data_IF_201632827567
#
_entry.id   IF_201632827567
#
_cell.length_a   1.000
_cell.length_b   1.000
_cell.length_c   1.000
_cell.angle_alpha   90.00
_cell.angle_beta   90.00
_cell.angle_gamma   90.00
#
_symmetry.space_group_name_H-M   'P 1'
#
loop_
_entity.id
_entity.type
_entity.pdbx_description
1 polymer ?
#
# COMPACT_ATOMS: atom_id res chain seq x y z
N UNK A 1 21.53 -9.02 4.07
CA UNK A 1 20.15 -7.64 3.94
C UNK A 1 19.78 -7.66 3.20
N UNK A 2 18.25 -8.11 3.20
CA UNK A 2 17.36 -7.57 1.72
C UNK A 2 17.75 -5.88 1.50
N UNK A 3 18.03 -5.75 0.00
CA UNK A 3 17.96 -3.93 0.29
C UNK A 3 16.82 -3.69 -0.81
N UNK A 4 15.86 -2.91 -0.66
CA UNK A 4 14.95 -2.24 -1.14
C UNK A 4 15.06 -0.88 -1.68
N UNK A 5 16.23 -0.41 -2.25
CA UNK A 5 16.24 0.85 -2.52
C UNK A 5 15.32 1.86 -3.56
N UNK A 6 13.78 2.24 -2.96
CA UNK A 6 13.44 2.82 -3.95
C UNK A 6 12.26 3.56 -2.66
N UNK A 7 11.49 4.76 -3.64
CA UNK A 7 10.41 5.39 -2.45
C UNK A 7 8.76 5.35 -3.43
N UNK A 8 8.35 4.74 -2.27
CA UNK A 8 7.22 4.40 -2.59
C UNK A 8 5.92 5.71 -2.01
N UNK A 9 5.27 6.10 -3.52
CA UNK A 9 4.83 7.49 -3.21
C UNK A 9 3.07 6.46 -2.87
N UNK A 10 2.32 6.95 -1.98
CA UNK A 10 1.21 6.74 -1.46
C UNK A 10 0.11 8.05 -1.98
N UNK A 11 -1.29 8.18 -2.23
CA UNK A 11 -1.91 9.30 -2.24
C UNK A 11 -3.58 8.44 -1.85
N UNK A 12 -4.05 9.33 -0.96
CA UNK A 12 -4.93 9.29 -0.04
C UNK A 12 -5.85 10.75 -0.01
N UNK A 13 -7.19 10.22 -0.43
CA UNK A 13 -8.13 11.63 -0.25
C UNK A 13 -8.55 11.48 1.52
N UNK A 14 -9.09 13.08 1.58
CA UNK A 14 -9.79 13.03 2.66
C UNK A 14 -10.85 14.45 2.58
N UNK A 15 -11.98 14.18 3.50
CA UNK A 15 -13.16 14.91 3.70
C UNK A 15 -12.63 15.68 5.03
N UNK A 16 -11.83 15.51 5.85
CA UNK A 16 -11.89 16.77 7.03
C UNK A 16 -10.46 16.33 7.95
N UNK A 17 -10.20 18.13 7.33
CA UNK A 17 -8.46 18.19 7.67
C UNK A 17 -7.99 18.45 9.16
N UNK A 18 -9.02 18.69 10.11
CA UNK A 18 -8.75 18.24 11.34
C UNK A 18 -8.19 17.40 11.62
N UNK A 19 -9.18 16.30 11.38
CA UNK A 19 -8.85 14.61 11.87
C UNK A 19 -7.82 14.22 11.27
N UNK A 20 -7.35 14.48 9.91
CA UNK A 20 -5.96 14.01 9.30
C UNK A 20 -4.85 14.69 9.88
N UNK A 21 -5.16 16.19 10.15
CA UNK A 21 -4.32 16.91 10.58
C UNK A 21 -3.52 16.24 12.13
N UNK A 22 -4.67 15.74 13.30
CA UNK A 22 -4.55 15.13 14.48
C UNK A 22 -3.94 13.43 14.36
N UNK A 23 -3.94 13.46 13.13
CA UNK A 23 -3.77 11.52 12.47
C UNK A 23 -2.37 11.84 12.00
N UNK A 24 -1.94 12.56 11.25
CA UNK A 24 -0.31 13.00 10.82
C UNK A 24 0.66 14.02 11.59
N UNK A 25 0.11 14.35 13.02
CA UNK A 25 0.67 14.36 13.89
C UNK A 25 1.23 13.36 14.72
N UNK A 26 0.23 12.65 14.87
CA UNK A 26 0.46 11.46 16.10
C UNK A 26 1.28 10.08 15.33
N UNK A 27 0.46 9.84 13.92
CA UNK A 27 1.08 8.51 13.29
C UNK A 27 1.60 8.81 11.97
N UNK A 28 2.59 9.72 12.23
CA UNK A 28 3.43 10.26 10.89
C UNK A 28 4.29 8.79 10.41
N UNK A 29 4.55 8.49 8.88
CA UNK A 29 5.41 7.89 8.61
C UNK A 29 5.90 8.40 6.85
N UNK A 30 7.13 8.73 7.22
CA UNK A 30 7.37 9.19 5.63
C UNK A 30 7.30 10.68 5.25
N UNK A 31 7.77 11.01 4.47
CA UNK A 31 7.56 12.79 4.19
C UNK A 31 6.15 12.92 3.78
N UNK A 32 5.10 13.99 4.05
CA UNK A 32 3.64 13.67 4.03
C UNK A 32 3.79 15.42 3.39
N UNK A 33 3.12 15.41 2.36
CA UNK A 33 2.38 16.50 1.68
C UNK A 33 0.85 16.50 2.25
N UNK A 34 0.19 17.63 2.44
CA UNK A 34 -1.24 18.02 2.65
C UNK A 34 -1.47 18.79 1.41
N UNK A 35 -2.01 18.53 0.34
CA UNK A 35 -2.63 19.65 -0.47
C UNK A 35 -4.08 19.74 -0.25
N UNK A 36 -4.76 21.34 0.26
CA UNK A 36 -5.71 21.41 0.79
C UNK A 36 -6.78 21.68 -0.19
N UNK A 37 -6.09 22.33 -1.27
CA UNK A 37 -7.21 22.59 -2.11
C UNK A 37 -7.68 21.24 -3.09
N UNK A 38 -7.03 20.17 -3.20
CA UNK A 38 -7.86 18.96 -3.48
C UNK A 38 -8.33 18.16 -2.51
N UNK A 39 -7.55 18.06 -1.10
CA UNK A 39 -7.87 17.63 -0.03
C UNK A 39 -7.22 15.81 -0.41
N UNK A 40 -5.93 16.17 -0.61
CA UNK A 40 -5.10 14.78 -0.39
C UNK A 40 -3.98 14.83 0.39
N UNK A 41 -3.92 14.04 0.84
CA UNK A 41 -2.37 13.07 1.40
C UNK A 41 -1.27 12.67 0.51
N UNK A 42 -0.17 13.12 0.17
CA UNK A 42 0.68 12.56 -0.29
C UNK A 42 1.99 12.07 0.43
N UNK A 43 2.17 10.78 0.70
CA UNK A 43 3.18 10.18 1.06
C UNK A 43 4.24 9.91 -0.05
N UNK A 44 5.76 10.30 0.81
CA UNK A 44 6.74 9.65 0.08
C UNK A 44 7.50 8.65 1.00
N UNK A 45 7.07 7.09 1.16
CA UNK A 45 7.99 6.64 1.99
C UNK A 45 9.25 5.70 1.91
N UNK A 46 9.60 5.47 2.45
CA UNK A 46 11.47 5.31 1.68
C UNK A 46 11.59 3.88 2.52
N UNK A 47 11.45 2.99 1.41
CA UNK A 47 11.58 1.64 1.69
C UNK A 47 12.58 0.66 2.62
N UNK A 48 13.74 1.47 2.74
CA UNK A 48 14.67 0.65 3.33
C UNK A 48 14.87 1.15 4.85
N UNK A 49 13.17 1.60 5.13
CA UNK A 49 13.10 1.47 6.66
C UNK A 49 11.79 1.29 6.78
N UNK A 50 11.00 1.22 5.26
CA UNK A 50 9.70 0.83 5.71
C UNK A 50 9.35 -0.72 5.01
N UNK A 51 8.01 -1.65 5.67
CA UNK A 51 7.95 -2.52 4.41
C UNK A 51 6.53 -2.39 5.22
N UNK A 52 5.55 -2.52 3.71
CA UNK A 52 3.50 -2.75 4.27
C UNK A 52 3.60 -4.25 3.95
N UNK A 53 2.37 -4.25 5.47
CA UNK A 53 1.78 -5.18 5.72
C UNK A 53 1.86 -6.54 4.94
N UNK A 54 1.48 -6.48 3.54
CA UNK A 54 0.96 -7.28 2.51
C UNK A 54 2.06 -7.57 1.67
N UNK A 55 3.33 -6.73 1.61
CA UNK A 55 4.48 -7.19 1.15
C UNK A 55 5.30 -8.24 1.84
N UNK A 56 5.10 -7.76 3.54
CA UNK A 56 5.52 -8.56 4.76
C UNK A 56 5.19 -10.18 4.60
N UNK A 57 3.83 -10.27 4.56
CA UNK A 57 2.73 -11.61 4.45
C UNK A 57 3.25 -12.18 3.50
N UNK A 58 3.11 -11.07 2.09
CA UNK A 58 4.00 -11.86 0.76
C UNK A 58 4.94 -12.97 0.49
N UNK A 59 6.14 -12.05 1.34
CA UNK A 59 7.73 -12.43 1.93
C UNK A 59 7.37 -13.60 2.32
N UNK A 60 6.54 -13.86 3.76
CA UNK A 60 6.68 -14.86 4.48
C UNK A 60 6.10 -15.96 3.92
N UNK A 61 4.69 -15.55 3.13
CA UNK A 61 3.92 -16.60 2.23
C UNK A 61 4.75 -17.27 1.54
N UNK A 62 5.64 -16.64 0.38
CA UNK A 62 6.61 -16.85 -0.86
C UNK A 62 8.36 -17.71 0.02
N UNK A 63 8.45 -17.92 1.54
CA UNK A 63 9.46 -18.21 1.86
C UNK A 63 10.30 -17.65 1.64
N UNK A 64 10.47 -16.40 1.17
CA UNK A 64 11.52 -15.67 1.22
C UNK A 64 12.19 -14.96 2.17
N UNK A 65 11.29 -14.51 3.24
CA UNK A 65 11.60 -14.25 4.42
C UNK A 65 11.57 -15.29 5.88
N UNK A 66 12.37 -15.61 6.77
CA UNK A 66 12.40 -15.87 7.81
C UNK A 66 12.06 -14.98 8.85
N UNK A 67 10.73 -15.57 9.68
CA UNK A 67 10.40 -15.15 10.95
C UNK A 67 9.99 -16.47 11.87
N UNK A 68 10.36 -15.99 13.72
CA UNK A 68 9.82 -16.68 13.98
C UNK A 68 8.71 -16.68 14.57
N UNK A 69 7.96 -17.55 15.41
CA UNK A 69 6.65 -17.64 15.99
C UNK A 69 6.27 -17.05 16.72
N UNK A 70 7.46 -16.22 17.71
CA UNK A 70 7.06 -15.46 19.36
C UNK A 70 7.23 -13.75 18.24
N UNK A 71 8.17 -13.70 17.04
CA UNK A 71 7.57 -12.17 16.36
C UNK A 71 6.69 -12.52 15.70
N UNK A 72 5.81 -12.97 14.82
CA UNK A 72 4.74 -13.13 14.58
C UNK A 72 3.47 -12.67 15.98
N UNK A 73 3.66 -13.50 16.56
CA UNK A 73 2.87 -13.34 17.82
C UNK A 73 3.55 -11.82 18.21
N UNK A 74 4.05 -11.43 18.24
CA UNK A 74 4.24 -10.07 19.00
C UNK A 74 3.90 -9.06 17.24
N UNK A 75 4.06 -9.35 16.39
CA UNK A 75 3.52 -8.43 15.46
C UNK A 75 2.28 -8.30 15.35
N UNK A 76 1.03 -9.22 16.31
CA UNK A 76 -0.72 -9.04 16.39
C UNK A 76 -0.68 -8.70 17.99
N UNK A 77 0.26 -8.08 18.67
CA UNK A 77 0.12 -7.53 20.02
C UNK A 77 0.07 -6.07 19.17
N UNK A 78 1.40 -5.75 18.58
CA UNK A 78 1.62 -4.71 18.02
C UNK A 78 0.71 -3.55 17.16
N UNK A 79 0.51 -4.77 16.13
CA UNK A 79 -1.07 -4.20 15.62
C UNK A 79 -2.08 -3.88 16.44
N UNK A 80 -2.60 -4.77 17.07
CA UNK A 80 -3.59 -4.32 18.33
C UNK A 80 -3.44 -3.32 19.11
N UNK A 81 -2.51 -3.26 20.01
CA UNK A 81 -1.90 -1.76 20.35
C UNK A 81 -2.07 -0.84 19.73
N UNK A 82 -1.68 -0.43 18.53
CA UNK A 82 -1.65 0.30 17.51
C UNK A 82 -3.41 1.05 16.94
N UNK A 83 -3.88 0.19 16.93
CA UNK A 83 -5.39 0.17 16.91
C UNK A 83 -6.31 1.11 18.20
N UNK A 84 -5.84 0.28 19.71
CA UNK A 84 -5.83 0.91 20.97
C UNK A 84 -5.75 2.25 21.05
N UNK A 85 -4.50 2.82 20.64
CA UNK A 85 -3.31 4.04 20.40
C UNK A 85 -4.53 5.28 19.78
N UNK A 86 -4.38 4.45 18.49
CA UNK A 86 -5.52 5.87 17.88
C UNK A 86 -6.76 6.16 17.96
N UNK A 87 -7.53 5.00 18.53
CA UNK A 87 -8.98 5.19 19.22
C UNK A 87 -8.94 5.84 20.74
N UNK A 88 -8.00 5.51 21.12
CA UNK A 88 -7.73 6.34 22.42
C UNK A 88 -7.37 8.13 22.39
N UNK A 89 -6.90 8.62 21.42
CA UNK A 89 -7.06 9.68 20.64
C UNK A 89 -7.96 10.24 20.11
N UNK A 90 -9.17 9.55 20.09
CA UNK A 90 -10.21 9.70 18.95
C UNK A 90 -9.87 9.86 17.66
N UNK A 91 -9.00 9.30 17.32
CA UNK A 91 -8.41 9.51 15.92
C UNK A 91 -9.58 7.86 15.08
N UNK A 92 -10.38 8.16 14.52
CA UNK A 92 -11.16 6.93 13.41
C UNK A 92 -10.00 6.72 12.36
N UNK A 93 -10.11 5.66 12.15
CA UNK A 93 -9.69 4.46 10.67
C UNK A 93 -10.50 3.54 10.50
N UNK A 94 -11.49 4.18 8.87
CA UNK A 94 -12.73 3.66 8.62
C UNK A 94 -12.10 2.85 7.32
N UNK A 95 -10.95 2.80 6.69
CA UNK A 95 -10.63 2.27 5.83
C UNK A 95 -9.17 1.55 5.92
N UNK A 96 -9.02 0.59 7.17
CA UNK A 96 -7.87 0.02 7.27
C UNK A 96 -8.08 -0.70 6.46
N UNK A 97 -6.36 -1.42 5.86
CA UNK A 97 -6.31 -2.93 4.93
C UNK A 97 -4.35 -3.01 5.03
N UNK A 98 -4.64 -4.26 4.70
CA UNK A 98 -2.79 -4.34 4.50
C UNK A 98 -2.02 -3.90 4.14
N UNK A 99 -2.54 -2.80 3.08
CA UNK A 99 -1.62 -1.91 2.01
C UNK A 99 -1.54 -0.40 2.42
N UNK A 100 -2.92 -0.29 3.65
CA UNK A 100 -2.46 0.96 4.62
C UNK A 100 -1.55 0.78 5.84
N UNK A 101 -1.03 -0.56 6.35
CA UNK A 101 -0.52 -0.53 7.50
C UNK A 101 0.73 -0.95 6.82
N UNK A 102 2.05 -0.08 7.87
CA UNK A 102 3.38 -0.26 7.69
C UNK A 102 4.68 -0.61 8.44
N UNK A 103 5.17 -0.97 9.04
CA UNK A 103 6.18 -1.28 9.26
C UNK A 103 7.45 -0.51 9.54
N UNK A 104 7.55 0.27 10.31
CA UNK A 104 8.79 1.31 10.14
C UNK A 104 9.78 0.73 10.98
N UNK A 105 10.65 0.46 10.71
CA UNK A 105 12.41 -0.36 11.57
C UNK A 105 13.05 0.98 11.86
N UNK A 106 13.44 1.02 12.82
CA UNK A 106 14.49 2.03 13.81
C UNK A 106 15.76 1.95 12.86
N UNK A 107 16.17 0.93 12.03
CA UNK A 107 17.38 0.98 11.83
C UNK A 107 17.28 0.43 10.14
N UNK A 108 18.24 0.54 9.25
CA UNK A 108 17.82 -0.63 8.01
C UNK A 108 18.83 -2.03 8.42
N UNK A 109 19.35 -2.07 9.80
CA UNK A 109 19.93 -3.42 10.49
C UNK A 109 18.72 -4.62 10.66
N UNK A 110 17.89 -3.95 10.29
CA UNK A 110 16.64 -4.60 10.97
C UNK A 110 15.80 -5.00 10.02
N UNK A 111 16.19 -4.66 8.86
CA UNK A 111 15.42 -5.10 7.29
C UNK A 111 14.95 -6.38 7.21
N UNK A 112 13.68 -7.34 7.43
CA UNK A 112 13.49 -8.46 6.98
C UNK A 112 14.68 -8.94 6.01
N UNK A 113 14.91 -10.59 6.36
CA UNK A 113 16.07 -11.04 5.10
C UNK A 113 15.72 -12.74 5.00
N UNK A 114 16.20 -13.27 4.52
CA UNK A 114 16.37 -14.96 3.93
C UNK A 114 16.68 -15.83 5.12
N UNK A 115 17.41 -15.09 6.18
CA UNK A 115 17.53 -15.98 7.58
C UNK A 115 16.74 -15.07 8.55
N UNK A 116 16.75 -15.99 9.72
CA UNK A 116 16.11 -15.25 10.76
C UNK A 116 17.33 -14.02 11.05
N UNK A 117 15.88 -12.25 11.74
CA UNK A 117 16.98 -11.88 12.25
C UNK A 117 16.18 -10.91 12.79
N UNK A 118 16.85 -9.81 13.84
CA UNK A 118 15.74 -9.13 14.58
C UNK A 118 15.47 -8.36 13.82
N UNK A 119 13.38 -7.96 14.29
CA UNK A 119 12.94 -7.34 13.43
C UNK A 119 11.87 -6.29 14.69
N UNK A 120 12.56 -4.72 14.93
CA UNK A 120 12.22 -4.05 15.39
C UNK A 120 12.03 -3.24 14.92
N UNK A 121 10.28 -2.64 14.78
CA UNK A 121 9.63 -1.64 14.42
C UNK A 121 8.42 -1.39 15.12
N UNK A 122 8.22 -0.08 14.74
CA UNK A 122 6.81 0.42 14.95
C UNK A 122 5.87 0.30 13.99
N UNK A 123 4.64 0.44 14.26
CA UNK A 123 3.47 0.51 13.63
C UNK A 123 2.86 1.71 12.94
N UNK A 124 2.82 2.04 11.87
CA UNK A 124 2.08 3.22 11.19
C UNK A 124 0.73 2.97 10.47
N UNK A 125 0.08 3.73 10.06
CA UNK A 125 -1.14 3.83 9.47
C UNK A 125 -1.21 4.93 8.57
N UNK A 126 -1.67 4.26 6.76
CA UNK A 126 -2.24 5.67 6.00
C UNK A 126 -3.25 5.74 5.50
N UNK A 127 -4.07 6.50 5.25
CA UNK A 127 -5.49 6.25 4.38
C UNK A 127 -6.09 6.04 5.90
N UNK A 128 -5.92 6.98 6.42
CA UNK A 128 -7.38 6.90 7.78
C UNK A 128 -8.57 7.51 6.95
N UNK A 129 -8.41 8.18 5.77
CA UNK A 129 -9.79 8.65 5.23
C UNK A 129 -9.76 8.02 3.85
N UNK A 130 -10.17 8.18 2.93
CA UNK A 130 -10.24 7.32 1.44
C UNK A 130 -11.17 7.05 0.95
N UNK A 131 -12.36 8.74 0.56
CA UNK A 131 -13.75 8.48 0.39
C UNK A 131 -13.68 8.43 -1.21
N UNK A 132 -12.67 8.44 -1.77
CA UNK A 132 -12.80 8.29 -3.60
C UNK A 132 -12.97 7.55 -4.15
N UNK A 133 -12.07 6.06 -3.10
CA UNK A 133 -12.63 4.95 -3.90
C UNK A 133 -14.03 3.88 -3.21
N UNK A 134 -13.69 3.67 -1.86
CA UNK A 134 -14.57 2.79 -1.16
C UNK A 134 -15.87 3.61 -0.69
N UNK A 135 -16.92 3.74 -1.70
CA UNK A 135 -18.65 4.68 -1.32
C UNK A 135 -18.97 3.15 -0.31
N UNK A 136 -19.19 3.51 1.00
CA UNK A 136 -20.00 2.71 1.66
C UNK A 136 -19.61 1.23 2.14
N UNK A 137 -19.39 0.12 1.05
CA UNK A 137 -19.10 -0.93 1.33
C UNK A 137 -18.28 -1.12 2.31
N UNK A 138 -17.25 -0.43 2.45
CA UNK A 138 -15.82 -0.81 3.09
C UNK A 138 -14.85 -0.22 4.36
N UNK A 139 -16.16 0.49 4.48
CA UNK A 139 -16.01 1.39 5.55
C UNK A 139 -16.18 0.53 7.24
N UNK A 140 -15.45 0.28 7.57
CA UNK A 140 -15.27 -1.05 9.07
C UNK A 140 -14.17 -0.05 9.97
N UNK A 141 -14.65 -0.02 11.22
CA UNK A 141 -14.06 0.35 12.42
C UNK A 141 -12.49 -0.66 12.30
N UNK A 142 -11.36 0.23 12.56
CA UNK A 142 -9.93 -0.45 12.61
C UNK A 142 -10.25 -1.26 13.90
N UNK A 143 -10.59 -1.66 15.03
CA UNK A 143 -11.09 -2.90 15.95
C UNK A 143 -11.75 -3.61 15.34
N UNK A 144 -12.99 -3.45 14.22
CA UNK A 144 -13.05 -5.15 13.70
C UNK A 144 -12.08 -5.59 12.52
N UNK A 145 -11.38 -4.41 11.98
CA UNK A 145 -11.14 -4.88 10.72
C UNK A 145 -9.74 -5.49 11.07
N UNK A 146 -8.89 -4.86 11.99
CA UNK A 146 -7.31 -5.56 12.32
C UNK A 146 -7.55 -6.99 13.05
N UNK A 147 -8.95 -7.54 13.39
CA UNK A 147 -8.92 -9.22 13.65
C UNK A 147 -9.14 -9.87 12.37
N UNK A 148 -9.92 -9.25 11.82
CA UNK A 148 -9.91 -9.77 10.08
C UNK A 148 -7.95 -10.16 9.64
N UNK A 149 -7.72 -8.72 9.73
CA UNK A 149 -6.11 -8.81 9.16
C UNK A 149 -5.27 -10.00 9.90
N UNK A 150 -5.37 -9.97 10.99
CA UNK A 150 -4.41 -10.88 11.97
C UNK A 150 -4.96 -12.50 11.34
N UNK A 151 -6.81 -12.48 11.36
CA UNK A 151 -7.08 -13.99 10.99
C UNK A 151 -6.31 -14.26 9.17
N UNK A 152 -6.15 -13.16 8.47
CA UNK A 152 -5.70 -13.35 7.46
C UNK A 152 -3.61 -13.97 7.43
N UNK A 153 -3.19 -13.31 8.10
CA UNK A 153 -1.86 -13.06 8.08
C UNK A 153 -1.63 -14.73 8.93
N UNK A 154 -2.88 -14.96 10.03
CA UNK A 154 -2.49 -16.70 10.19
C UNK A 154 -2.58 -17.45 9.18
N UNK A 155 -3.55 -17.31 8.41
CA UNK A 155 -3.94 -18.53 7.45
C UNK A 155 -2.81 -18.48 6.59
N UNK A 156 -2.30 -17.60 6.09
CA UNK A 156 -1.35 -17.07 4.88
C UNK A 156 0.50 -17.12 5.49
N UNK A 157 0.75 -17.07 6.65
CA UNK A 157 1.70 -17.38 7.36
C UNK A 157 1.96 -18.24 8.26
N UNK A 158 1.52 -18.92 8.96
CA UNK A 158 1.75 -20.12 9.87
C UNK A 158 2.27 -20.88 8.92
N UNK A 159 1.93 -21.46 8.06
CA UNK A 159 2.86 -22.91 7.52
C UNK A 159 3.78 -22.90 7.01
N UNK A 160 4.23 -21.17 7.42
CA UNK A 160 5.63 -21.09 6.30
C UNK A 160 6.96 -20.79 7.50
N UNK A 161 6.26 -21.13 9.14
CA UNK A 161 6.61 -20.72 10.29
C UNK A 161 7.45 -22.20 10.45
N UNK A 162 8.74 -22.17 10.27
CA UNK A 162 9.54 -23.38 10.73
C UNK A 162 9.55 -23.94 12.21
N UNK A 163 9.09 -24.78 12.43
CA UNK A 163 9.12 -25.67 14.34
C UNK A 163 10.29 -26.04 14.64
N UNK A 164 10.47 -26.18 15.84
CA UNK A 164 11.84 -27.45 16.17
C UNK A 164 11.46 -28.39 16.19
N UNK A 165 9.47 -29.36 15.86
CA UNK A 165 9.17 -30.05 14.88
C UNK A 165 8.93 -29.87 13.59
N UNK A 166 9.25 -31.08 13.23
CA UNK A 166 9.01 -31.15 11.69
C UNK A 166 7.88 -31.86 11.60
N UNK A 167 7.29 -32.64 12.13
CA UNK A 167 5.99 -33.57 12.10
C UNK A 167 4.78 -32.52 12.00
N UNK A 168 3.76 -33.28 11.16
CA UNK A 168 2.51 -32.64 11.22
C UNK A 168 2.13 -32.57 12.24
N UNK A 169 1.83 -33.85 12.95
CA UNK A 169 1.21 -33.78 14.08
C UNK A 169 1.25 -32.36 15.43
N UNK A 170 2.82 -32.27 15.55
CA UNK A 170 3.31 -31.47 16.65
C UNK A 170 2.53 -29.88 16.29
N UNK A 171 2.74 -29.87 14.64
CA UNK A 171 2.01 -28.33 13.54
C UNK A 171 1.08 -28.41 14.36
N UNK A 172 -0.01 -29.21 14.17
CA UNK A 172 -1.23 -29.24 14.18
C UNK A 172 -1.74 -29.07 15.86
N UNK A 173 -1.06 -29.53 16.31
CA UNK A 173 -1.06 -29.43 17.94
C UNK A 173 -0.60 -27.55 18.51
N UNK A 174 0.58 -27.52 17.65
CA UNK A 174 0.54 -25.55 18.32
C UNK A 174 -0.51 -24.92 17.58
N UNK A 175 -0.91 -25.11 15.97
CA UNK A 175 -1.62 -24.56 15.43
C UNK A 175 -3.39 -24.31 16.39
N UNK A 176 -3.78 -25.56 16.91
CA UNK A 176 -4.92 -25.77 17.65
C UNK A 176 -4.28 -24.83 19.19
N UNK A 177 -3.34 -25.14 19.64
CA UNK A 177 -3.17 -24.63 21.04
C UNK A 177 -2.76 -23.09 20.68
N UNK A 178 -2.56 -22.58 20.21
CA UNK A 178 -1.97 -20.79 19.61
C UNK A 178 -3.24 -20.20 18.54
N UNK A 179 -2.87 -21.07 17.51
CA UNK A 179 -3.65 -19.98 16.38
C UNK A 179 -5.19 -20.00 16.78
N UNK A 180 -5.54 -21.20 16.92
CA UNK A 180 -7.14 -21.40 17.33
C UNK A 180 -7.69 -20.31 18.61
N UNK A 181 -6.99 -20.60 19.27
CA UNK A 181 -7.32 -19.19 20.84
C UNK A 181 -7.56 -17.99 20.14
N UNK A 182 -6.90 -17.68 19.57
CA UNK A 182 -6.38 -16.34 19.00
C UNK A 182 -7.69 -15.70 17.79
N UNK A 183 -7.66 -16.88 16.55
CA UNK A 183 -8.97 -16.80 15.58
C UNK A 183 -10.24 -16.79 16.27
N UNK A 184 -10.16 -17.57 17.43
CA UNK A 184 -11.30 -18.02 17.81
C UNK A 184 -12.04 -16.24 18.83
N UNK A 185 -10.99 -15.42 19.28
CA UNK A 185 -11.13 -14.17 19.62
C UNK A 185 -11.41 -13.55 18.79
N UNK A 186 -10.57 -13.30 17.76
CA UNK A 186 -10.92 -12.71 16.38
C UNK A 186 -12.55 -12.15 16.45
N UNK A 187 -12.86 -13.86 15.95
CA UNK A 187 -13.90 -13.98 15.55
C UNK A 187 -15.52 -13.77 16.37
N UNK A 188 -14.76 -13.86 17.85
CA UNK A 188 -15.91 -13.52 18.76
C UNK A 188 -16.25 -11.71 18.63
N UNK A 189 -17.37 -11.69 18.44
CA UNK A 189 -18.32 -10.07 18.45
C UNK A 189 -17.82 -9.69 19.97
N UNK A 190 -18.16 -10.36 20.72
CA UNK A 190 -17.46 -9.76 22.53
C UNK A 190 -16.01 -9.32 23.30
N UNK A 191 -15.43 -9.79 22.07
CA UNK A 191 -14.08 -10.10 22.62
C UNK A 191 -13.60 -8.49 22.49
N UNK A 192 -12.65 -7.74 22.97
CA UNK A 192 -12.27 -6.50 22.60
C UNK A 192 -10.71 -7.07 22.04
N UNK A 193 -9.48 -5.67 21.66
CA UNK A 193 -8.34 -6.09 21.19
C UNK A 193 -7.83 -6.25 22.39
N UNK A 194 -7.88 -5.88 23.75
CA UNK A 194 -7.42 -6.21 24.88
C UNK A 194 -7.46 -7.52 25.31
N UNK A 195 -8.66 -8.11 25.21
CA UNK A 195 -8.71 -9.45 25.64
C UNK A 195 -7.71 -10.48 24.54
N UNK A 196 -7.70 -10.21 23.40
CA UNK A 196 -6.88 -10.57 22.40
C UNK A 196 -5.33 -10.57 22.70
N UNK A 197 -4.88 -9.05 23.43
CA UNK A 197 -3.79 -9.35 23.53
C UNK A 197 -3.58 -9.77 24.85
N UNK A 198 -4.39 -10.39 25.63
CA UNK A 198 -3.92 -10.44 27.38
C UNK A 198 -3.68 -12.65 26.37
N UNK A 199 -5.02 -12.91 25.61
CA UNK A 199 -4.50 -14.08 25.18
C UNK A 199 -3.35 -14.56 24.89
N UNK A 200 -2.57 -13.55 23.72
CA UNK A 200 -1.39 -13.74 23.14
C UNK A 200 -0.44 -13.41 24.01
N UNK A 201 -0.33 -12.54 24.91
CA UNK A 201 0.90 -12.83 26.01
C UNK A 201 0.51 -14.28 26.92
N UNK A 202 -0.05 -13.95 27.37
CA UNK A 202 -0.11 -15.68 28.10
C UNK A 202 0.31 -17.08 27.73
N UNK A 203 0.04 -16.78 26.04
CA UNK A 203 0.20 -17.82 25.37
C UNK A 203 1.68 -18.12 25.11
N UNK A 204 2.57 -16.72 24.98
CA UNK A 204 3.99 -16.45 24.47
C UNK A 204 4.49 -16.37 26.00
N UNK A 205 3.90 -16.44 27.19
CA UNK A 205 4.45 -16.53 28.90
C UNK A 205 4.47 -18.21 28.41
N UNK A 206 3.31 -18.95 28.22
CA UNK A 206 3.32 -20.26 28.38
C UNK A 206 4.65 -21.05 27.54
N UNK A 207 5.26 -20.82 26.22
CA UNK A 207 6.27 -21.20 25.74
C UNK A 207 8.18 -20.68 25.64
N UNK A 208 7.85 -19.78 27.18
CA UNK A 208 9.15 -19.64 27.82
C UNK A 208 9.70 -18.11 26.78
N UNK A 209 8.56 -17.34 26.24
CA UNK A 209 9.03 -16.08 25.60
C UNK A 209 10.45 -15.48 26.25
N UNK A 210 11.29 -15.06 25.52
CA UNK A 210 12.29 -14.28 25.77
C UNK A 210 12.58 -13.27 24.60
N UNK A 211 12.65 -12.03 25.47
CA UNK A 211 13.29 -10.64 24.76
C UNK A 211 14.56 -10.25 25.51
N UNK A 212 15.12 -10.72 25.14
CA UNK A 212 16.72 -10.80 25.53
C UNK A 212 17.23 -9.48 24.51
N UNK A 213 17.62 -8.16 25.44
CA UNK A 213 18.23 -6.92 24.89
C UNK A 213 19.78 -7.30 24.47
N UNK A 214 20.09 -8.36 24.85
CA UNK A 214 21.69 -8.90 24.19
C UNK A 214 21.64 -9.68 23.00
N UNK A 215 20.78 -9.97 22.60
CA UNK A 215 20.91 -11.05 21.74
C UNK A 215 19.14 -11.21 20.62
N UNK A 216 18.37 -10.17 20.85
CA UNK A 216 17.14 -9.14 20.05
C UNK A 216 16.46 -10.51 19.02
N UNK A 217 16.14 -11.69 19.42
CA UNK A 217 15.56 -12.40 18.38
C UNK A 217 14.36 -12.49 19.31
N UNK A 218 12.69 -12.24 19.07
CA UNK A 218 11.76 -12.49 19.58
C UNK A 218 11.31 -13.49 19.25
N UNK A 219 11.27 -14.37 20.36
CA UNK A 219 11.06 -16.29 20.17
C UNK A 219 10.30 -17.07 21.10
N UNK A 220 9.49 -17.74 20.91
CA UNK A 220 8.96 -19.12 22.00
C UNK A 220 9.74 -19.87 22.04
N UNK A 221 10.80 -19.75 22.81
CA UNK A 221 12.21 -21.06 22.83
C UNK A 221 11.50 -22.30 23.20
N UNK A 222 10.25 -22.68 23.61
CA UNK A 222 10.03 -24.08 23.59
C UNK A 222 9.23 -24.58 22.32
N UNK A 223 9.13 -24.02 21.28
CA UNK A 223 8.54 -24.17 20.00
C UNK A 223 9.08 -23.70 18.53
N UNK A 224 9.77 -22.31 18.66
CA UNK A 224 10.90 -21.80 17.62
C UNK A 224 11.75 -22.57 17.59
N UNK A 225 11.88 -23.09 15.95
CA UNK A 225 13.24 -23.51 15.76
C UNK A 225 14.51 -22.69 16.28
N UNK A 226 15.20 -23.94 16.97
CA UNK A 226 16.62 -23.25 18.14
C UNK A 226 17.74 -22.92 16.41
N UNK A 227 17.60 -23.03 15.45
CA UNK A 227 18.16 -22.27 14.11
C UNK A 227 19.19 -21.42 14.43
N UNK A 228 20.11 -21.93 14.45
CA UNK A 228 21.55 -21.17 14.87
C UNK A 228 21.39 -21.02 13.25
N UNK A 229 21.35 -20.68 12.15
CA UNK A 229 21.41 -20.26 10.90
C UNK A 229 21.83 -19.26 10.42
N UNK A 230 23.28 -19.22 11.18
CA UNK A 230 23.89 -17.91 11.98
C UNK A 230 25.45 -18.05 11.21
N UNK A 231 25.76 -19.23 10.67
CA UNK A 231 27.32 -19.55 10.20
C UNK A 231 26.74 -20.65 9.21
N UNK A 232 27.05 -20.48 7.75
CA UNK A 232 27.06 -21.43 6.51
C UNK A 232 25.52 -22.53 5.95
N UNK A 233 24.50 -21.41 6.43
CA UNK A 233 23.05 -21.82 5.69
C UNK A 233 23.15 -21.99 4.17
N UNK A 234 22.78 -21.81 3.22
CA UNK A 234 22.44 -22.62 2.33
C UNK A 234 22.34 -20.60 1.47
N UNK A 235 21.00 -20.71 2.32
CA UNK A 235 20.18 -19.39 2.43
C UNK A 235 21.38 -17.65 2.90
N UNK A 236 22.02 -17.74 3.57
CA UNK A 236 23.53 -16.80 4.18
C UNK A 236 24.26 -16.84 3.04
N UNK A 237 24.74 -18.01 2.35
CA UNK A 237 25.82 -18.09 1.19
C UNK A 237 25.15 -16.64 0.15
N UNK A 238 23.92 -17.27 -0.47
CA UNK A 238 22.99 -16.42 -1.46
C UNK A 238 23.13 -15.38 -1.31
N UNK A 239 22.25 -14.84 0.14
CA UNK A 239 22.03 -13.35 0.71
C UNK A 239 23.17 -12.51 -0.18
N UNK A 240 24.27 -12.38 -0.72
CA UNK A 240 25.04 -11.22 -1.46
C UNK A 240 24.44 -11.09 -2.77
N UNK A 241 24.37 -12.24 -2.98
CA UNK A 241 24.10 -12.42 -4.99
C UNK A 241 22.48 -12.22 -4.87
N UNK A 242 21.37 -13.05 -4.07
CA UNK A 242 20.04 -12.35 -3.94
C UNK A 242 19.91 -10.81 -4.05
N UNK A 243 21.28 -9.97 -3.16
CA UNK A 243 20.85 -8.73 -3.09
C UNK A 243 21.50 -7.81 -4.24
N UNK A 244 22.54 -8.39 -5.03
CA UNK A 244 22.61 -7.97 -6.64
C UNK A 244 21.89 -7.56 -6.95
N UNK A 245 20.81 -9.33 -7.38
CA UNK A 245 20.22 -9.30 -8.38
C UNK A 245 18.71 -8.16 -7.92
N UNK A 246 18.20 -8.21 -6.73
CA UNK A 246 17.29 -6.80 -5.99
C UNK A 246 17.54 -5.79 -6.70
N UNK A 247 19.22 -5.29 -6.42
CA UNK A 247 19.43 -4.02 -6.48
C UNK A 247 19.31 -3.70 -8.20
N UNK A 248 19.75 -4.66 -8.92
CA UNK A 248 19.38 -4.75 -10.56
C UNK A 248 18.13 -4.12 -11.14
N UNK A 249 17.13 -5.16 -10.09
CA UNK A 249 16.01 -5.10 -10.29
C UNK A 249 15.29 -3.56 -10.10
N UNK A 250 15.99 -3.50 -8.86
CA UNK A 250 15.54 -1.99 -8.58
C UNK A 250 15.61 -1.01 -9.49
N UNK A 251 17.00 -0.46 -9.21
CA UNK A 251 17.93 0.33 -10.25
C UNK A 251 17.59 0.44 -11.49
N UNK A 252 17.25 -1.38 -12.58
CA UNK A 252 16.66 -0.64 -13.73
C UNK A 252 14.97 -0.25 -13.63
N UNK A 253 14.44 -0.88 -13.40
CA UNK A 253 12.65 -0.41 -12.71
C UNK A 253 12.66 1.27 -12.74
N UNK A 254 13.44 1.27 -11.78
CA UNK A 254 13.23 2.98 -11.00
C UNK A 254 13.50 3.94 -12.80
N UNK A 255 13.47 3.45 -13.63
CA UNK A 255 13.42 4.89 -14.58
C UNK A 255 12.27 4.41 -15.24
N UNK A 256 11.38 3.61 -14.80
CA UNK A 256 9.61 3.06 -15.50
C UNK A 256 8.55 3.27 -14.22
N UNK A 257 9.69 4.02 -12.89
CA UNK A 257 8.28 4.33 -11.54
C UNK A 257 7.99 2.94 -10.38
N UNK A 258 7.58 3.03 -9.77
CA UNK A 258 7.25 2.48 -8.36
C UNK A 258 6.34 1.33 -8.93
N UNK A 259 5.51 1.28 -9.79
CA UNK A 259 4.57 0.43 -9.81
C UNK A 259 5.50 -0.87 -10.82
N UNK A 260 6.14 -0.71 -12.04
CA UNK A 260 6.81 -1.63 -12.06
C UNK A 260 8.19 -2.32 -11.36
N UNK A 261 8.47 -1.09 -10.57
CA UNK A 261 9.54 -2.25 -9.45
C UNK A 261 8.43 -2.87 -8.50
N UNK A 262 7.50 -2.60 -7.86
CA UNK A 262 6.71 -3.55 -7.06
C UNK A 262 6.09 -4.84 -7.80
N UNK A 263 5.78 -4.75 -9.18
CA UNK A 263 5.53 -5.84 -9.86
C UNK A 263 6.57 -6.91 -10.16
N UNK A 264 7.57 -6.18 -11.02
CA UNK A 264 8.58 -7.08 -10.93
C UNK A 264 9.10 -7.70 -9.61
N UNK A 265 8.98 -6.62 -8.16
CA UNK A 265 9.69 -7.63 -6.98
C UNK A 265 8.64 -8.92 -6.55
N UNK A 266 7.22 -8.25 -6.85
CA UNK A 266 6.07 -9.72 -7.20
C UNK A 266 6.33 -10.80 -7.75
N UNK A 267 6.90 -10.55 -8.63
CA UNK A 267 7.22 -11.82 -9.83
C UNK A 267 7.99 -12.66 -9.50
N UNK A 268 9.59 -12.06 -9.06
CA UNK A 268 10.53 -12.32 -8.64
C UNK A 268 11.14 -13.07 -7.55
N UNK A 269 10.44 -12.72 -6.08
CA UNK A 269 10.74 -13.16 -5.41
C UNK A 269 10.38 -14.50 -5.22
N UNK A 270 8.32 -14.51 -5.44
CA UNK A 270 8.76 -16.39 -5.90
C UNK A 270 9.36 -17.16 -6.20
N UNK A 271 10.56 -16.95 -7.61
CA UNK A 271 11.17 -17.19 -8.57
C UNK A 271 12.80 -17.78 -7.52
N UNK A 272 12.95 -16.24 -6.73
CA UNK A 272 14.26 -16.20 -5.88
C UNK A 272 13.98 -17.09 -4.69
N UNK A 273 13.03 -17.39 -4.77
CA UNK A 273 12.86 -18.02 -2.89
C UNK A 273 12.94 -19.28 -3.22
N UNK A 274 12.57 -20.15 -4.28
CA UNK A 274 12.16 -21.57 -5.34
C UNK A 274 13.85 -22.38 -5.60
N UNK A 275 14.84 -21.06 -5.69
CA UNK A 275 16.34 -21.53 -6.29
C UNK A 275 17.22 -21.08 -5.03
N UNK A 276 16.94 -20.47 -3.87
CA UNK A 276 17.62 -20.16 -2.40
C UNK A 276 18.90 -20.94 -2.49
N UNK A 277 18.21 -22.24 -2.81
CA UNK A 277 19.66 -23.81 -2.73
C UNK A 277 20.48 -23.52 -3.89
N UNK A 278 19.82 -23.03 -4.92
CA UNK A 278 20.95 -23.11 -6.32
C UNK A 278 20.78 -21.60 -6.84
N UNK A 279 21.25 -20.75 -6.33
CA UNK A 279 20.80 -19.28 -6.64
C UNK A 279 22.24 -18.61 -7.46
N UNK A 280 23.15 -19.45 -7.59
CA UNK A 280 24.15 -19.34 -8.26
C UNK A 280 24.11 -19.38 -9.85
N UNK A 281 23.23 -20.17 -10.35
CA UNK A 281 22.63 -20.31 -11.53
C UNK A 281 21.57 -19.59 -12.20
N UNK A 282 20.69 -19.04 -10.99
CA UNK A 282 19.77 -18.05 -11.54
C UNK A 282 19.75 -17.15 -12.78
N UNK A 283 18.72 -17.55 -13.48
CA UNK A 283 19.20 -16.06 -14.77
C UNK A 283 17.66 -15.48 -14.57
N UNK A 284 17.51 -14.47 -14.13
CA UNK A 284 16.47 -13.36 -14.13
C UNK A 284 16.15 -12.31 -15.00
N UNK A 285 15.68 -12.85 -16.23
CA UNK A 285 15.12 -12.05 -17.52
C UNK A 285 14.00 -10.85 -17.10
N UNK A 286 14.51 -9.94 -15.78
CA UNK A 286 14.09 -8.52 -15.40
C UNK A 286 13.68 -7.26 -16.21
N UNK A 287 15.34 -7.31 -17.00
CA UNK A 287 15.21 -6.61 -18.41
C UNK A 287 13.86 -6.40 -19.09
N UNK A 288 14.09 -7.45 -19.64
CA UNK A 288 12.92 -7.88 -20.92
C UNK A 288 11.18 -7.81 -19.74
N UNK A 289 10.98 -8.00 -18.68
CA UNK A 289 9.62 -8.21 -17.87
C UNK A 289 9.28 -6.88 -17.48
N UNK A 290 10.58 -5.93 -17.25
CA UNK A 290 10.34 -4.58 -16.97
C UNK A 290 9.50 -3.72 -18.01
N UNK A 291 10.19 -4.12 -19.36
CA UNK A 291 9.92 -3.49 -20.62
C UNK A 291 8.72 -3.41 -20.78
N UNK A 292 8.15 -5.17 -20.65
CA UNK A 292 6.80 -5.77 -20.53
C UNK A 292 5.99 -4.54 -20.02
N UNK A 293 6.11 -4.78 -18.77
CA UNK A 293 5.13 -4.44 -17.43
C UNK A 293 4.95 -2.49 -17.83
N UNK A 294 5.96 -2.26 -18.26
CA UNK A 294 5.97 -0.86 -18.58
C UNK A 294 4.93 -0.27 -19.50
N UNK A 295 5.11 -1.59 -20.82
CA UNK A 295 4.65 -1.52 -21.79
C UNK A 295 3.19 -1.61 -21.42
N UNK A 296 2.29 -2.18 -20.69
CA UNK A 296 1.42 -2.35 -19.92
C UNK A 296 0.47 -1.55 -19.40
N UNK A 297 0.91 -0.76 -18.89
CA UNK A 297 1.23 0.50 -17.97
C UNK A 297 0.97 1.91 -18.98
N UNK A 298 1.83 1.92 -20.16
CA UNK A 298 1.74 3.02 -21.06
C UNK A 298 0.37 2.78 -22.19
N UNK A 299 0.35 1.29 -21.97
CA UNK A 299 -1.23 1.34 -22.82
C UNK A 299 -2.51 1.36 -22.36
N UNK A 300 -2.26 0.99 -21.16
CA UNK A 300 -3.40 1.28 -20.07
C UNK A 300 -4.15 2.86 -19.93
N UNK A 301 -2.68 3.30 -19.45
CA UNK A 301 -2.94 4.94 -19.44
C UNK A 301 -3.68 5.73 -20.72
N UNK A 302 -2.79 5.42 -22.00
CA UNK A 302 -3.50 5.55 -23.00
C UNK A 302 -4.67 5.54 -23.38
N UNK A 303 -5.42 4.17 -22.83
CA UNK A 303 -6.67 3.81 -22.90
C UNK A 303 -7.66 4.97 -22.08
N UNK A 304 -7.01 5.40 -20.66
CA UNK A 304 -8.10 6.05 -19.63
C UNK A 304 -7.65 7.53 -20.06
N UNK A 305 -6.42 7.42 -20.53
CA UNK A 305 -6.43 9.00 -21.48
C UNK A 305 -7.44 9.22 -22.48
N UNK A 306 -7.66 8.34 -23.31
CA UNK A 306 -8.52 8.41 -24.54
C UNK A 306 -10.36 8.26 -24.10
N UNK A 307 -10.87 7.71 -23.42
CA UNK A 307 -12.05 7.66 -22.75
C UNK A 307 -12.17 8.95 -22.01
N UNK A 308 -11.38 9.68 -21.34
CA UNK A 308 -11.62 11.32 -20.54
C UNK A 308 -11.30 11.84 -21.60
N UNK A 309 -10.55 12.07 -22.75
CA UNK A 309 -10.87 13.06 -24.01
C UNK A 309 -11.93 13.00 -24.47
N UNK A 310 -12.46 11.87 -25.27
CA UNK A 310 -13.77 11.62 -25.36
C UNK A 310 -14.71 12.42 -24.63
N UNK A 311 -14.63 11.97 -23.25
CA UNK A 311 -15.66 12.41 -22.59
C UNK A 311 -15.20 14.12 -22.23
N UNK A 312 -14.63 14.45 -22.32
CA UNK A 312 -14.23 15.97 -21.80
C UNK A 312 -14.96 16.98 -23.34
N UNK A 313 -14.73 16.12 -24.35
CA UNK A 313 -14.84 17.13 -25.80
C UNK A 313 -16.74 17.35 -25.16
N UNK A 314 -17.26 16.47 -25.02
CA UNK A 314 -18.60 15.67 -25.42
C UNK A 314 -19.72 16.71 -24.05
N UNK A 315 -18.69 16.99 -23.04
CA UNK A 315 -19.04 17.96 -21.72
C UNK A 315 -18.41 19.20 -21.85
N UNK A 316 -17.56 19.64 -22.85
CA UNK A 316 -17.25 21.04 -23.33
C UNK A 316 -18.46 21.68 -24.29
N UNK A 317 -18.58 20.84 -25.41
CA UNK A 317 -19.63 20.79 -26.19
C UNK A 317 -20.88 21.23 -25.81
N UNK A 318 -21.49 20.64 -24.75
CA UNK A 318 -22.79 20.83 -24.18
C UNK A 318 -22.94 22.01 -23.44
N UNK A 319 -21.81 22.08 -22.08
CA UNK A 319 -22.15 23.57 -21.81
C UNK A 319 -22.11 24.75 -22.60
N UNK A 320 -20.68 24.57 -23.39
CA UNK A 320 -21.03 26.04 -24.63
C UNK A 320 -21.98 26.08 -25.21
N UNK A 321 -22.66 24.89 -25.56
CA UNK A 321 -24.24 25.47 -26.20
C UNK A 321 -25.21 25.58 -25.09
N UNK A 322 -25.04 25.08 -23.58
CA UNK A 322 -25.83 26.34 -23.18
C UNK A 322 -25.55 27.50 -22.71
N UNK A 323 -24.11 27.34 -22.54
CA UNK A 323 -23.75 29.02 -22.31
C UNK A 323 -24.37 29.87 -23.74
N UNK A 324 -24.22 29.51 -24.56
CA UNK A 324 -24.17 30.15 -25.92
C UNK A 324 -26.15 30.63 -25.91
N UNK A 325 -26.77 30.23 -25.11
CA UNK A 325 -28.52 30.54 -25.07
C UNK A 325 -28.35 31.96 -24.07
N UNK A 326 -27.38 32.30 -23.21
CA UNK A 326 -27.68 33.33 -22.44
C UNK A 326 -26.65 34.27 -22.67
N UNK A 327 -25.21 34.23 -23.45
CA UNK A 327 -24.12 35.18 -23.65
C UNK A 327 -24.21 35.40 -25.04
N UNK A 328 -24.57 34.56 -26.26
CA UNK A 328 -24.28 34.46 -27.62
C UNK A 328 -23.05 34.95 -28.31
N UNK A 329 -22.10 34.62 -27.24
CA UNK A 329 -20.98 34.92 -27.97
C UNK A 329 -20.18 33.61 -28.78
N UNK A 330 -19.71 34.31 -29.62
CA UNK A 330 -18.58 32.97 -31.06
C UNK A 330 -17.32 32.75 -29.77
N UNK A 331 -17.41 31.28 -30.17
CA UNK A 331 -16.14 30.65 -29.41
C UNK A 331 -15.69 29.95 -30.30
N UNK A 332 -14.19 30.11 -30.48
CA UNK A 332 -13.56 29.69 -31.94
C UNK A 332 -13.18 28.55 -31.57
N UNK A 333 -13.16 27.23 -32.53
CA UNK A 333 -12.23 26.46 -32.57
C UNK A 333 -10.33 26.44 -31.81
N UNK A 334 -10.14 27.04 -31.80
CA UNK A 334 -8.97 27.53 -31.06
C UNK A 334 -9.48 27.23 -29.52
N UNK A 335 -10.17 28.21 -29.20
CA UNK A 335 -10.52 28.45 -27.72
C UNK A 335 -11.35 26.88 -27.30
N UNK A 336 -11.56 26.25 -27.82
CA UNK A 336 -12.11 24.84 -27.53
C UNK A 336 -10.72 24.17 -27.33
N UNK A 337 -9.86 24.00 -28.37
CA UNK A 337 -8.72 23.03 -28.26
C UNK A 337 -8.05 23.31 -26.86
N UNK A 338 -7.85 24.67 -26.53
CA UNK A 338 -7.24 25.17 -25.56
C UNK A 338 -7.93 24.82 -24.07
N UNK A 339 -9.26 24.90 -24.41
CA UNK A 339 -10.00 24.43 -23.21
C UNK A 339 -9.81 22.33 -22.60
N UNK A 340 -9.92 21.98 -24.18
CA UNK A 340 -9.79 20.66 -23.87
C UNK A 340 -8.57 20.38 -23.52
N UNK A 341 -7.40 20.93 -23.54
CA UNK A 341 -6.45 20.75 -22.98
C UNK A 341 -5.84 20.83 -21.70
N UNK A 342 -6.58 22.32 -20.99
CA UNK A 342 -6.34 22.66 -20.12
C UNK A 342 -6.83 21.74 -19.03
N UNK A 343 -8.16 21.38 -19.81
CA UNK A 343 -9.20 20.57 -19.24
C UNK A 343 -8.69 18.50 -18.84
N UNK A 344 -7.55 18.36 -19.72
CA UNK A 344 -7.78 17.47 -19.50
C UNK A 344 -6.49 17.12 -19.26
N UNK A 345 -5.06 18.05 -18.91
CA UNK A 345 -4.32 18.07 -17.67
C UNK A 345 -4.41 18.35 -16.53
N UNK A 346 -5.14 19.03 -16.13
CA UNK A 346 -6.11 18.89 -14.58
C UNK A 346 -6.85 17.55 -14.54
N UNK A 347 -7.73 17.22 -14.77
CA UNK A 347 -8.53 15.49 -14.77
C UNK A 347 -7.15 14.62 -14.67
N UNK A 348 -6.14 14.20 -15.56
CA UNK A 348 -5.35 13.60 -15.42
C UNK A 348 -4.71 13.68 -14.05
N UNK A 349 -4.43 14.71 -13.61
CA UNK A 349 -3.38 15.30 -12.63
C UNK A 349 -4.42 14.94 -11.27
N UNK A 350 -5.39 14.17 -11.35
CA UNK A 350 -6.73 14.94 -10.18
C UNK A 350 -6.34 13.82 -9.52
N UNK A 351 -6.43 13.20 -8.26
CA UNK A 351 -6.07 12.39 -7.07
C UNK A 351 -6.81 11.08 -7.32
N UNK A 352 -8.03 10.73 -7.73
CA UNK A 352 -8.36 9.88 -8.29
C UNK A 352 -7.86 8.64 -9.05
N UNK A 353 -7.10 9.33 -9.81
CA UNK A 353 -6.12 8.99 -11.09
C UNK A 353 -5.08 8.61 -10.01
N UNK A 354 -4.25 9.42 -9.47
CA UNK A 354 -3.18 9.67 -8.67
C UNK A 354 -2.77 8.13 -7.98
N UNK A 355 -4.15 7.96 -6.97
CA UNK A 355 -4.06 6.64 -6.23
C UNK A 355 -4.24 5.64 -7.28
N UNK A 356 -5.04 5.46 -8.09
CA UNK A 356 -4.59 4.05 -9.32
C UNK A 356 -3.23 4.03 -9.67
N UNK A 357 -2.80 5.39 -10.24
CA UNK A 357 -1.76 5.43 -10.94
C UNK A 357 -0.55 4.71 -9.72
N UNK A 358 -0.56 5.25 -8.75
CA UNK A 358 0.42 5.12 -7.66
C UNK A 358 0.44 3.50 -6.77
N UNK A 359 -0.71 2.87 -6.74
CA UNK A 359 -0.79 1.85 -5.90
C UNK A 359 -1.03 0.30 -6.85
N UNK A 360 -0.28 0.13 -6.76
CA UNK A 360 0.59 -1.20 -7.21
C UNK A 360 -0.62 -2.39 -7.53
N UNK A 361 -1.32 -2.42 -6.06
CA UNK A 361 -2.10 -3.64 -5.86
C UNK A 361 -3.60 -2.96 -6.23
N UNK A 362 -4.09 -2.02 -6.34
CA UNK A 362 -5.40 -1.42 -7.13
C UNK A 362 -4.54 -1.53 -8.69
N UNK A 363 -3.93 -1.69 -9.02
CA UNK A 363 -3.38 -1.20 -10.63
C UNK A 363 -3.58 -2.45 -11.31
N UNK A 364 -2.83 -3.45 -10.51
CA UNK A 364 -2.66 -5.31 -11.19
C UNK A 364 -3.96 -5.84 -10.83
N UNK A 365 -4.68 -5.62 -9.60
CA UNK A 365 -5.53 -6.90 -9.20
C UNK A 365 -7.25 -6.39 -10.02
N UNK A 366 -7.03 -5.68 -10.96
CA UNK A 366 -8.73 -5.26 -10.81
C UNK A 366 -8.45 -4.86 -12.54
N UNK A 367 -9.43 -5.97 -13.00
CA UNK A 367 -9.61 -5.83 -14.68
C UNK A 367 -10.39 -4.54 -14.67
N UNK A 368 -11.23 -4.29 -13.74
CA UNK A 368 -11.89 -3.03 -13.98
C UNK A 368 -11.58 -2.02 -14.06
N UNK A 369 -10.16 -1.54 -13.43
CA UNK A 369 -9.20 -0.47 -12.83
C UNK A 369 -9.90 1.18 -13.74
N UNK A 370 -9.79 0.74 -14.87
CA UNK A 370 -9.99 1.59 -15.79
C UNK A 370 -11.35 2.24 -15.51
N UNK A 371 -12.03 1.35 -15.51
CA UNK A 371 -13.75 1.56 -15.19
C UNK A 371 -13.50 2.39 -14.04
N UNK A 372 -13.34 2.05 -12.97
CA UNK A 372 -13.02 2.74 -11.61
C UNK A 372 -12.25 4.26 -12.10
N UNK A 373 -11.09 4.15 -12.15
CA UNK A 373 -10.37 5.35 -12.68
C UNK A 373 -11.34 6.13 -13.37
N UNK A 374 -12.14 6.03 -14.69
CA UNK A 374 -12.77 6.92 -15.31
C UNK A 374 -13.54 7.54 -14.97
N UNK A 375 -14.46 6.15 -14.34
CA UNK A 375 -15.82 6.92 -13.33
C UNK A 375 -15.37 7.72 -12.06
N UNK A 376 -14.39 7.57 -11.13
CA UNK A 376 -13.88 8.43 -10.19
C UNK A 376 -12.70 10.28 -11.21
N UNK A 377 -12.61 9.67 -12.23
CA UNK A 377 -12.53 11.12 -12.96
C UNK A 377 -13.40 11.81 -13.20
N UNK A 378 -14.70 11.17 -13.90
CA UNK A 378 -16.23 11.65 -14.27
C UNK A 378 -16.35 12.89 -13.84
N UNK A 379 -16.44 12.51 -11.92
CA UNK A 379 -17.11 13.79 -10.50
C UNK A 379 -16.41 14.82 -10.92
N UNK A 380 -14.75 14.56 -11.26
CA UNK A 380 -14.09 15.73 -11.42
C UNK A 380 -14.23 16.71 -12.53
N UNK A 381 -14.24 15.75 -13.96
CA UNK A 381 -14.59 16.59 -15.03
C UNK A 381 -15.89 16.94 -15.58
N UNK A 382 -16.91 16.60 -14.58
CA UNK A 382 -18.49 17.51 -14.76
C UNK A 382 -17.98 19.06 -14.21
N UNK A 383 -17.25 19.02 -12.47
CA UNK A 383 -17.18 20.52 -11.80
C UNK A 383 -15.89 21.37 -12.90
N UNK A 384 -14.76 20.59 -13.45
CA UNK A 384 -13.85 21.12 -14.01
C UNK A 384 -13.97 21.91 -15.33
N UNK A 385 -15.34 21.24 -16.30
CA UNK A 385 -15.79 21.63 -17.52
C UNK A 385 -16.60 22.79 -17.09
N UNK A 386 -17.57 22.63 -16.34
CA UNK A 386 -18.44 23.58 -15.36
C UNK A 386 -17.45 25.33 -15.61
N UNK A 387 -16.32 24.91 -14.81
CA UNK A 387 -15.57 26.17 -14.15
C UNK A 387 -14.64 27.01 -15.35
N UNK A 388 -14.53 26.23 -15.76
CA UNK A 388 -13.50 26.15 -17.34
C UNK A 388 -14.20 26.84 -18.28
N UNK A 389 -15.22 26.44 -18.75
CA UNK A 389 -16.66 27.27 -19.56
C UNK A 389 -16.65 28.72 -18.59
N UNK A 390 -17.13 28.73 -17.38
CA UNK A 390 -17.69 29.54 -17.29
C UNK A 390 -16.04 30.80 -17.57
N UNK A 391 -15.27 30.61 -17.08
CA UNK A 391 -13.89 31.51 -17.01
C UNK A 391 -13.83 31.66 -18.34
N UNK A 392 -13.88 30.96 -19.46
CA UNK A 392 -14.18 31.41 -20.57
C UNK A 392 -15.32 32.48 -20.96
N UNK A 393 -16.11 32.26 -20.57
CA UNK A 393 -17.49 33.50 -21.02
C UNK A 393 -17.17 34.83 -20.37
N UNK A 394 -16.33 35.03 -18.88
CA UNK A 394 -16.63 35.27 -18.09
C UNK A 394 -14.97 36.64 -18.86
N UNK A 395 -14.21 35.90 -19.55
CA UNK A 395 -13.46 36.27 -20.17
C UNK A 395 -14.00 37.42 -21.08
N UNK A 396 -14.82 36.63 -22.18
CA UNK A 396 -15.17 37.68 -23.12
C UNK A 396 -16.07 39.02 -22.63
N UNK A 397 -16.64 38.51 -22.01
CA UNK A 397 -17.37 39.48 -21.09
C UNK A 397 -16.61 40.72 -20.58
N UNK A 398 -15.51 39.99 -20.20
CA UNK A 398 -14.32 41.38 -19.96
C UNK A 398 -13.62 42.02 -21.11
N UNK A 399 -13.68 41.36 -21.89
CA UNK A 399 -13.31 41.77 -23.55
C UNK A 399 -14.12 42.98 -23.52
N UNK A 400 -15.46 42.53 -24.10
CA UNK A 400 -16.33 43.01 -24.16
C UNK A 400 -16.08 44.43 -23.85
N UNK A 401 -16.31 44.53 -22.37
CA UNK A 401 -16.64 45.72 -21.57
C UNK A 401 -15.19 46.69 -21.82
N UNK A 402 -13.85 46.13 -22.11
CA UNK A 402 -12.51 46.84 -22.02
C UNK A 402 -12.74 47.58 -23.56
N UNK A 403 -13.45 46.74 -25.02
CA UNK A 403 -13.70 46.98 -25.99
C UNK A 403 -15.22 48.30 -26.14
N UNK A 404 -15.97 48.48 -24.92
CA UNK A 404 -16.90 49.44 -24.62
C UNK A 404 -16.53 50.97 -24.28
N UNK A 405 -15.47 50.66 -23.40
CA UNK A 405 -14.64 51.99 -22.67
C UNK A 405 -13.54 52.92 -23.11
#
# INVERSE_FOLDING_TARGET
>A
MINLFYVSEEVYSYENEDIIKKALEFDRIGEVQLDLQNKSIYYKINRRKCIRLSDLIFWIESDFIRIHLGQLLYLFVLLLNQVQLIESQGIEHNYLDLNRIWLHLAENSQYPNLIYQILIYSIHFTGYQCPIYEKSKFQQKASSKIKEIIQIIINRCFNRIHLKWTNNDKRNQIYNEIMIPIINLCKSQNSNNYDIIICIQGLMKKYNYKEDLKNKLIQCLDIDDNCNDYFNSDRQKVIPKVNQDLTAIIQFANQYGQIVIESLLYQFIPIISKHLESYSKLKLDYIFKAQQEYKMIIKNESKTYQLIKEQVQIMIQNSLKEKEKEYKFEITDDEIKQLEVDIINQVLQCQSLKYFNNTFWLYHNNQEIHHYQFSAATKYMVQIVEEQVDLLFIKKVLILITELI
#
